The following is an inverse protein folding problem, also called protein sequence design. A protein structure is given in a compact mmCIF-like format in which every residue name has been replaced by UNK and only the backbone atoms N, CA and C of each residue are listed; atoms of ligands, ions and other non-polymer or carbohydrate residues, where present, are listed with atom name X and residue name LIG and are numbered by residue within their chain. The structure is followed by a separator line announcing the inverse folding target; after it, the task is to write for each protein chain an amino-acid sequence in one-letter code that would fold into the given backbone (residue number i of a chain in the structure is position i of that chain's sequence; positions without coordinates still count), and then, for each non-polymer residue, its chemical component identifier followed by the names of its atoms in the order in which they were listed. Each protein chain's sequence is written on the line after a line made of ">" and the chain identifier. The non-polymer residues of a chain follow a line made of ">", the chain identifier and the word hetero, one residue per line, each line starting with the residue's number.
data_IF_429428465324
#
_entry.id   IF_429428465324
#
_cell.length_a   1.000
_cell.length_b   1.000
_cell.length_c   1.000
_cell.angle_alpha   90.00
_cell.angle_beta   90.00
_cell.angle_gamma   90.00
#
_symmetry.space_group_name_H-M   'P 1'
#
loop_
_entity.id
_entity.type
_entity.pdbx_description
1 polymer ?
#
# COMPACT_ATOMS: atom_id res chain seq x y z
N UNK A 1 -7.48 13.21 4.07
CA UNK A 1 -8.29 14.02 4.63
C UNK A 1 -8.90 12.49 4.62
N UNK A 2 -9.49 11.72 5.99
CA UNK A 2 -10.14 10.80 5.68
C UNK A 2 -11.66 10.57 5.86
N UNK A 3 -12.15 11.89 6.55
CA UNK A 3 -13.05 11.90 7.39
C UNK A 3 -14.59 13.28 6.69
N UNK A 4 -15.16 13.47 6.98
CA UNK A 4 -16.20 14.63 6.42
C UNK A 4 -15.68 15.83 8.13
N UNK A 5 -15.41 14.89 9.33
CA UNK A 5 -15.53 15.81 10.28
C UNK A 5 -13.88 16.47 10.02
N UNK A 6 -13.33 15.74 10.29
CA UNK A 6 -11.60 16.54 9.49
C UNK A 6 -11.75 17.41 8.54
N UNK A 7 -12.24 17.42 7.44
CA UNK A 7 -12.94 18.09 6.75
C UNK A 7 -12.97 19.48 7.46
N UNK A 8 -14.42 19.60 7.90
CA UNK A 8 -14.85 20.31 8.54
C UNK A 8 -14.00 21.10 9.82
N UNK A 9 -13.32 20.31 10.28
CA UNK A 9 -12.56 20.90 11.31
C UNK A 9 -11.56 21.51 10.61
N UNK A 10 -11.17 21.62 9.80
CA UNK A 10 -9.89 22.46 8.75
C UNK A 10 -10.29 23.61 8.54
N UNK A 11 -11.89 23.83 8.02
CA UNK A 11 -12.53 24.74 7.60
C UNK A 11 -13.06 25.54 8.34
N UNK A 12 -12.94 24.92 9.57
CA UNK A 12 -12.87 26.21 11.04
C UNK A 12 -11.55 26.80 11.40
N UNK A 13 -10.65 26.42 10.82
CA UNK A 13 -9.63 27.27 10.90
C UNK A 13 -9.25 27.90 9.89
N UNK A 14 -9.60 27.64 8.95
CA UNK A 14 -9.44 28.69 7.37
C UNK A 14 -10.14 29.76 7.75
N UNK A 15 -11.71 29.93 7.86
CA UNK A 15 -12.69 30.61 8.30
C UNK A 15 -13.80 30.12 9.26
N UNK A 16 -13.65 30.56 10.29
CA UNK A 16 -14.18 30.25 11.68
C UNK A 16 -15.25 31.18 11.84
N UNK A 17 -15.61 32.25 10.85
CA UNK A 17 -16.65 33.29 10.88
C UNK A 17 -17.84 32.33 10.32
N UNK A 18 -17.58 31.03 9.47
CA UNK A 18 -18.82 30.69 8.13
C UNK A 18 -18.67 29.55 8.57
N UNK A 19 -17.59 28.75 9.62
CA UNK A 19 -17.29 27.31 10.28
C UNK A 19 -17.34 27.37 11.40
N UNK A 20 -18.56 27.22 12.15
CA UNK A 20 -18.77 27.19 13.81
C UNK A 20 -18.71 25.62 14.05
N UNK A 21 -17.47 25.33 14.67
CA UNK A 21 -17.45 24.48 15.95
C UNK A 21 -18.83 23.43 15.83
N UNK A 22 -19.88 23.92 16.85
CA UNK A 22 -20.89 23.28 17.17
C UNK A 22 -22.19 23.11 15.99
N UNK A 23 -21.21 23.30 14.49
CA UNK A 23 -22.39 22.97 13.31
C UNK A 23 -21.68 21.27 13.15
N UNK A 24 -20.50 21.40 13.20
CA UNK A 24 -19.55 20.15 12.77
C UNK A 24 -20.77 18.73 12.39
N UNK A 25 -21.51 18.38 13.52
CA UNK A 25 -22.66 16.72 13.22
C UNK A 25 -23.95 17.49 12.07
N UNK A 26 -24.43 18.35 12.11
CA UNK A 26 -25.27 18.74 10.92
C UNK A 26 -24.96 18.70 9.60
N UNK A 27 -23.05 19.69 9.50
CA UNK A 27 -22.48 18.95 8.47
C UNK A 27 -22.10 18.00 7.64
N UNK A 28 -21.81 16.97 8.89
CA UNK A 28 -21.32 15.70 8.70
C UNK A 28 -22.65 14.66 8.30
N UNK A 29 -23.54 15.08 9.09
CA UNK A 29 -25.16 14.65 8.35
C UNK A 29 -25.76 14.41 7.18
N UNK A 30 -25.24 15.51 6.51
CA UNK A 30 -25.87 16.72 5.43
C UNK A 30 -24.86 15.37 4.26
N UNK A 31 -23.66 15.74 5.01
CA UNK A 31 -23.09 15.08 3.56
C UNK A 31 -22.78 13.39 3.68
N UNK A 32 -22.98 12.52 4.66
CA UNK A 32 -22.86 11.60 4.91
C UNK A 32 -22.66 10.57 4.07
N UNK A 33 -24.38 10.96 2.99
CA UNK A 33 -24.54 9.71 1.77
C UNK A 33 -23.43 10.27 0.63
N UNK A 34 -22.48 11.04 0.42
CA UNK A 34 -22.34 11.89 -0.84
C UNK A 34 -21.52 10.42 -1.19
N UNK A 35 -21.60 9.57 -1.64
CA UNK A 35 -20.92 8.46 -2.38
C UNK A 35 -22.47 8.10 -3.05
N UNK A 36 -23.52 8.02 -2.40
CA UNK A 36 -24.52 7.67 -2.98
C UNK A 36 -25.85 8.73 -3.98
N UNK A 37 -25.38 9.92 -3.59
CA UNK A 37 -26.40 11.32 -3.92
C UNK A 37 -25.36 12.35 -4.73
N UNK A 38 -25.44 12.10 -6.05
CA UNK A 38 -24.54 12.85 -6.82
C UNK A 38 -24.72 14.44 -6.45
N UNK A 39 -25.69 15.07 -6.25
CA UNK A 39 -26.52 16.32 -5.90
C UNK A 39 -25.71 16.90 -5.12
N UNK A 40 -25.09 16.08 -3.39
CA UNK A 40 -24.58 16.34 -2.71
C UNK A 40 -23.18 16.35 -2.86
N UNK A 41 -22.60 15.48 -3.79
CA UNK A 41 -20.85 16.01 -4.12
C UNK A 41 -21.12 17.30 -4.59
N UNK A 42 -21.65 17.50 -5.53
CA UNK A 42 -21.91 18.78 -6.80
C UNK A 42 -22.13 19.91 -5.35
N UNK A 43 -22.60 19.63 -4.14
CA UNK A 43 -23.04 20.88 -3.65
C UNK A 43 -22.12 20.93 -2.34
N UNK A 44 -20.84 20.05 -2.00
CA UNK A 44 -20.04 20.00 -1.22
C UNK A 44 -19.12 20.27 -2.04
N UNK A 45 -18.85 20.11 -3.00
CA UNK A 45 -17.71 20.49 -3.72
C UNK A 45 -18.29 22.16 -4.07
N UNK A 46 -19.00 22.78 -4.71
CA UNK A 46 -18.92 23.58 -4.84
C UNK A 46 -18.79 24.94 -3.81
N UNK A 47 -19.34 24.33 -2.21
CA UNK A 47 -19.27 24.78 -1.23
C UNK A 47 -17.76 24.95 -0.80
N UNK A 48 -16.87 23.83 -1.04
CA UNK A 48 -15.41 23.77 -0.67
C UNK A 48 -14.63 24.60 -2.02
N UNK A 49 -14.91 24.93 -2.93
CA UNK A 49 -14.28 25.73 -4.20
C UNK A 49 -13.31 27.41 -3.19
N UNK A 50 -13.85 27.81 -2.67
CA UNK A 50 -13.15 29.12 -2.36
C UNK A 50 -12.36 29.09 -1.32
N UNK A 51 -12.72 27.80 -0.51
CA UNK A 51 -11.28 27.42 0.53
C UNK A 51 -10.62 26.43 0.10
N UNK A 52 -10.65 26.12 -1.17
CA UNK A 52 -9.67 24.22 -1.35
C UNK A 52 -9.29 24.86 -2.49
N UNK A 53 -7.58 24.82 -2.99
CA UNK A 53 -7.15 25.13 -4.18
C UNK A 53 -6.51 23.45 -4.31
N UNK A 54 -6.72 22.63 -5.38
CA UNK A 54 -6.36 21.38 -5.64
C UNK A 54 -6.27 21.30 -7.27
N UNK A 55 -4.66 20.80 -7.01
CA UNK A 55 -4.17 21.01 -8.65
C UNK A 55 -4.22 19.78 -9.03
N UNK A 56 -4.18 19.18 -10.15
CA UNK A 56 -4.25 17.58 -10.79
C UNK A 56 -2.67 17.78 -11.67
N UNK A 57 -1.96 17.10 -11.56
CA UNK A 57 -0.64 16.93 -12.03
C UNK A 57 -0.75 17.12 -13.74
N UNK A 58 -1.83 16.10 -14.54
CA UNK A 58 -1.88 16.57 -15.37
C UNK A 58 -2.61 17.78 -16.10
N UNK A 59 -2.90 19.18 -15.05
CA UNK A 59 -3.37 19.84 -15.26
C UNK A 59 -2.44 21.24 -15.16
N UNK A 60 -1.18 21.02 -14.52
CA UNK A 60 -0.13 21.70 -14.06
C UNK A 60 1.39 21.83 -14.49
N UNK A 61 1.29 20.44 -14.82
CA UNK A 61 3.01 19.56 -15.17
C UNK A 61 2.80 19.02 -16.61
N UNK A 62 2.62 20.17 -17.43
CA UNK A 62 2.28 19.33 -19.05
C UNK A 62 3.81 18.66 -19.75
N UNK A 63 4.54 19.47 -19.07
CA UNK A 63 6.26 18.92 -19.76
C UNK A 63 6.68 17.46 -18.78
N UNK A 64 5.98 17.17 -18.15
CA UNK A 64 6.30 15.37 -17.57
C UNK A 64 5.60 14.31 -19.07
N UNK A 65 6.49 13.66 -19.24
CA UNK A 65 6.45 12.50 -19.94
C UNK A 65 5.11 11.40 -19.93
N UNK A 66 5.09 11.01 -21.03
CA UNK A 66 3.44 10.37 -20.74
C UNK A 66 4.07 8.82 -19.48
N UNK A 67 2.81 8.81 -18.72
CA UNK A 67 3.63 7.73 -17.73
C UNK A 67 2.51 6.46 -18.39
N UNK A 68 3.25 5.21 -18.42
CA UNK A 68 2.34 3.87 -18.81
C UNK A 68 2.26 3.17 -17.65
N UNK A 69 0.92 2.36 -17.14
CA UNK A 69 1.06 1.84 -16.40
C UNK A 69 1.17 0.10 -16.89
N UNK A 70 1.66 -0.73 -15.78
CA UNK A 70 1.35 -2.18 -16.46
C UNK A 70 1.23 -2.54 -15.30
N UNK A 71 0.50 -3.90 -15.25
CA UNK A 71 0.32 -4.56 -14.13
C UNK A 71 0.79 -6.01 -14.87
N UNK A 72 1.94 -6.57 -14.13
CA UNK A 72 2.61 -7.75 -14.16
C UNK A 72 2.04 -8.70 -13.16
N UNK A 73 1.52 -9.70 -13.79
CA UNK A 73 1.08 -11.16 -12.72
C UNK A 73 2.50 -12.18 -12.52
N UNK A 74 2.41 -12.85 -11.62
CA UNK A 74 3.00 -13.83 -11.18
C UNK A 74 2.82 -14.89 -10.51
N UNK A 75 3.30 -15.83 -10.56
CA UNK A 75 2.58 -17.30 -9.56
C UNK A 75 3.40 -17.13 -8.54
N UNK A 76 3.06 -18.37 -7.54
CA UNK A 76 3.71 -18.46 -6.12
C UNK A 76 4.47 -19.32 -6.28
N UNK A 77 5.23 -18.74 -5.76
CA UNK A 77 6.73 -20.43 -5.25
C UNK A 77 5.90 -22.13 -4.69
N UNK A 78 6.69 -22.86 -4.24
CA UNK A 78 6.34 -23.90 -3.73
C UNK A 78 6.07 -23.77 -2.44
N UNK A 79 6.94 -22.94 -1.82
CA UNK A 79 6.55 -22.33 -0.50
C UNK A 79 6.01 -21.65 -0.28
N UNK A 80 5.57 -20.63 -1.11
CA UNK A 80 4.37 -19.93 -0.80
C UNK A 80 3.12 -20.12 -0.65
N UNK A 81 2.85 -21.55 -1.56
CA UNK A 81 1.55 -22.04 -1.83
C UNK A 81 1.52 -23.25 -0.47
N UNK A 82 2.23 -23.68 0.10
CA UNK A 82 2.35 -24.11 1.49
C UNK A 82 1.73 -23.65 2.54
N UNK A 83 2.24 -22.21 2.55
CA UNK A 83 2.04 -21.25 3.58
C UNK A 83 0.73 -20.42 3.52
N UNK A 84 0.26 -20.15 1.94
CA UNK A 84 -0.88 -19.82 1.54
C UNK A 84 -2.06 -20.70 2.25
N UNK A 85 -1.63 -21.59 1.61
CA UNK A 85 -2.88 -22.82 1.98
C UNK A 85 -2.96 -22.81 3.63
N UNK A 86 -1.69 -23.04 4.58
CA UNK A 86 -1.80 -23.10 5.85
C UNK A 86 -2.78 -21.59 6.53
N UNK A 87 -2.52 -20.76 6.29
CA UNK A 87 -2.97 -19.41 6.84
C UNK A 87 -4.04 -19.42 6.36
N UNK A 88 -5.03 -19.92 5.32
CA UNK A 88 -6.64 -20.20 5.03
C UNK A 88 -6.77 -21.39 5.84
N UNK A 89 -6.09 -22.43 5.87
CA UNK A 89 -7.20 -23.49 6.65
C UNK A 89 -7.32 -23.67 7.84
N UNK A 90 -6.24 -22.45 8.90
CA UNK A 90 -6.17 -22.26 10.16
C UNK A 90 -7.41 -21.08 10.52
N UNK A 91 -8.42 -20.69 9.53
CA UNK A 91 -9.02 -19.42 9.98
C UNK A 91 -10.45 -20.05 9.71
N UNK A 92 -10.69 -21.33 9.09
CA UNK A 92 -11.78 -21.56 8.34
C UNK A 92 -12.93 -21.95 9.52
N UNK A 93 -12.35 -22.59 10.62
CA UNK A 93 -13.30 -23.42 11.49
C UNK A 93 -13.84 -21.70 13.10
N UNK A 94 -13.16 -20.81 12.85
CA UNK A 94 -13.68 -19.64 13.77
C UNK A 94 -14.56 -18.47 13.37
N UNK A 95 -15.48 -19.09 12.45
CA UNK A 95 -16.31 -17.49 12.66
C UNK A 95 -17.60 -17.28 12.34
N UNK A 96 -17.68 -17.33 14.19
CA UNK A 96 -18.90 -18.03 15.10
C UNK A 96 -19.62 -16.54 15.39
N UNK A 97 -19.05 -15.18 15.19
CA UNK A 97 -18.97 -13.87 16.10
C UNK A 97 -18.50 -13.07 14.61
N UNK A 98 -19.46 -11.81 14.43
CA UNK A 98 -19.30 -10.95 13.41
C UNK A 98 -18.17 -9.61 13.89
N UNK A 99 -17.94 -9.59 14.78
CA UNK A 99 -17.45 -8.37 15.63
C UNK A 99 -15.50 -9.14 15.13
N UNK A 100 -15.46 -10.08 15.90
CA UNK A 100 -14.33 -11.19 15.59
C UNK A 100 -14.07 -11.37 14.29
N UNK A 101 -15.13 -11.40 13.81
CA UNK A 101 -14.71 -11.47 11.73
C UNK A 101 -13.88 -10.36 11.50
N UNK A 102 -14.25 -9.15 12.07
CA UNK A 102 -13.44 -7.69 11.25
C UNK A 102 -12.19 -8.26 11.70
N UNK A 103 -11.82 -7.89 12.44
CA UNK A 103 -10.77 -8.13 13.14
C UNK A 103 -9.79 -8.99 13.01
N UNK A 104 -10.37 -10.33 12.69
CA UNK A 104 -9.68 -12.04 12.26
C UNK A 104 -9.30 -11.52 10.65
N UNK A 105 -10.48 -11.03 9.76
CA UNK A 105 -10.07 -10.84 8.74
C UNK A 105 -8.73 -10.06 8.57
N UNK A 106 -8.70 -8.89 8.90
CA UNK A 106 -7.78 -7.86 8.98
C UNK A 106 -6.36 -8.51 9.30
N UNK A 107 -6.23 -9.47 9.98
CA UNK A 107 -4.93 -10.41 10.72
C UNK A 107 -4.66 -11.17 9.47
N UNK A 108 -5.67 -11.89 8.92
CA UNK A 108 -5.37 -12.93 7.55
C UNK A 108 -4.74 -12.30 6.66
N UNK A 109 -5.45 -11.46 6.41
CA UNK A 109 -5.10 -10.40 4.75
C UNK A 109 -3.73 -10.01 4.80
N UNK A 110 -2.91 -9.82 6.22
CA UNK A 110 -1.58 -8.86 6.42
C UNK A 110 -1.03 -9.99 6.27
N UNK A 111 -1.13 -11.18 6.82
CA UNK A 111 -0.50 -12.47 6.87
C UNK A 111 -0.32 -13.12 5.02
N UNK A 112 -1.52 -13.16 4.36
CA UNK A 112 -1.86 -13.61 3.11
C UNK A 112 -0.45 -12.74 2.43
N UNK A 113 -0.49 -11.23 2.34
CA UNK A 113 0.42 -9.85 1.84
C UNK A 113 1.80 -10.73 2.45
N UNK A 114 2.04 -10.72 3.91
CA UNK A 114 3.52 -11.44 3.83
C UNK A 114 4.11 -12.70 2.97
N UNK A 115 2.82 -13.01 3.33
CA UNK A 115 2.87 -15.23 2.12
C UNK A 115 4.00 -14.44 0.89
N UNK A 116 2.53 -13.53 -0.29
CA UNK A 116 2.61 -13.34 -1.31
C UNK A 116 4.23 -12.44 -1.64
N UNK A 117 4.20 -11.23 -0.68
CA UNK A 117 5.65 -11.05 -1.12
C UNK A 117 7.04 -11.47 -0.75
N UNK A 118 6.65 -11.90 0.63
CA UNK A 118 8.30 -12.82 0.27
C UNK A 118 7.58 -13.76 1.74
N UNK A 119 8.05 -15.18 1.53
CA UNK A 119 7.57 -15.79 2.48
C UNK A 119 8.74 -16.00 4.05
N UNK A 120 10.05 -15.37 3.65
CA UNK A 120 10.57 -15.14 4.69
C UNK A 120 10.46 -13.97 5.97
N UNK A 121 9.30 -13.56 5.44
CA UNK A 121 8.12 -12.55 6.24
C UNK A 121 8.08 -13.02 7.44
N UNK A 122 7.76 -14.58 7.42
CA UNK A 122 7.70 -15.53 8.69
C UNK A 122 8.84 -15.77 9.47
N UNK A 123 8.66 -15.66 11.14
CA UNK A 123 9.84 -16.03 11.38
C UNK A 123 9.64 -17.65 11.09
N UNK A 124 11.29 -18.33 11.30
CA UNK A 124 11.60 -18.95 11.16
C UNK A 124 11.32 -20.11 9.82
N UNK A 125 11.40 -19.24 8.65
CA UNK A 125 11.19 -19.82 7.35
C UNK A 125 12.25 -19.68 6.59
N UNK A 126 12.93 -18.98 6.80
CA UNK A 126 14.26 -18.96 6.38
C UNK A 126 15.36 -19.91 6.66
N UNK A 127 15.90 -20.91 5.86
CA UNK A 127 17.02 -21.74 6.31
C UNK A 127 18.18 -21.44 6.84
N UNK A 128 18.51 -21.84 8.27
CA UNK A 128 19.77 -21.52 9.06
C UNK A 128 21.05 -22.68 8.55
N UNK A 129 22.11 -22.03 7.99
CA UNK A 129 22.35 -20.85 9.04
C UNK A 129 22.33 -19.58 7.62
N UNK A 130 22.05 -18.69 8.24
CA UNK A 130 21.45 -17.67 6.96
C UNK A 130 22.28 -17.10 6.15
N UNK A 131 22.66 -17.21 5.30
CA UNK A 131 23.49 -17.21 3.86
C UNK A 131 22.83 -16.50 2.93
N UNK A 132 22.85 -15.74 2.22
CA UNK A 132 22.52 -14.84 1.01
C UNK A 132 22.60 -15.87 0.01
N UNK A 133 21.65 -15.93 -0.49
CA UNK A 133 21.93 -16.96 -1.81
C UNK A 133 20.39 -16.81 -2.95
N UNK A 134 20.64 -17.85 -3.99
CA UNK A 134 19.47 -18.17 -4.87
C UNK A 134 18.37 -18.07 -4.31
N UNK A 135 18.37 -19.00 -2.78
CA UNK A 135 16.93 -19.58 -2.15
C UNK A 135 16.39 -18.43 -1.74
N UNK A 136 16.92 -17.07 -1.61
CA UNK A 136 15.92 -15.81 -1.49
C UNK A 136 15.01 -15.56 -2.22
N UNK A 137 15.70 -15.64 -3.63
CA UNK A 137 14.91 -15.33 -5.11
C UNK A 137 13.93 -16.59 -4.99
N UNK A 138 14.13 -17.64 -5.00
CA UNK A 138 13.15 -18.88 -5.80
C UNK A 138 12.55 -19.19 -4.67
N UNK A 139 12.24 -18.61 -3.21
CA UNK A 139 11.10 -18.19 -2.31
C UNK A 139 10.17 -17.75 -2.55
N UNK A 140 10.77 -16.47 -3.36
CA UNK A 140 9.54 -15.53 -3.74
C UNK A 140 9.17 -15.49 -5.54
N UNK A 141 8.06 -16.07 -6.07
CA UNK A 141 7.43 -15.57 -7.41
C UNK A 141 7.72 -14.33 -7.38
N UNK A 142 7.48 -12.91 -6.85
CA UNK A 142 7.10 -12.01 -6.76
C UNK A 142 8.86 -11.56 -6.87
N UNK A 143 9.83 -12.05 -5.74
CA UNK A 143 11.22 -11.79 -6.12
C UNK A 143 12.04 -12.36 -7.41
N UNK A 144 11.20 -13.42 -7.83
CA UNK A 144 11.78 -14.49 -9.09
C UNK A 144 11.31 -13.05 -9.95
N UNK A 145 10.27 -12.98 -10.22
CA UNK A 145 9.89 -11.77 -11.47
C UNK A 145 10.76 -10.70 -11.57
N UNK A 146 11.02 -9.80 -9.68
CA UNK A 146 11.59 -9.16 -9.81
C UNK A 146 12.96 -8.76 -10.42
N UNK A 147 13.92 -10.13 -9.87
CA UNK A 147 15.21 -10.29 -10.42
C UNK A 147 15.13 -10.43 -11.83
N UNK A 148 14.35 -10.69 -13.21
CA UNK A 148 14.27 -10.78 -13.99
C UNK A 148 14.68 -9.11 -14.60
N UNK A 149 13.05 -8.48 -14.07
CA UNK A 149 13.18 -7.17 -14.27
C UNK A 149 13.66 -6.31 -14.28
N UNK A 150 14.63 -6.46 -13.20
CA UNK A 150 16.03 -5.58 -12.47
C UNK A 150 17.22 -5.69 -13.60
N UNK A 151 17.07 -7.40 -14.00
CA UNK A 151 18.56 -7.68 -14.87
C UNK A 151 17.82 -6.74 -16.37
N UNK A 152 16.52 -6.86 -17.01
CA UNK A 152 16.51 -6.41 -17.99
C UNK A 152 16.66 -4.48 -17.92
N UNK A 153 16.33 -3.77 -17.26
CA UNK A 153 16.27 -2.78 -16.93
C UNK A 153 17.70 -2.28 -16.89
N UNK A 154 18.54 -2.98 -15.59
CA UNK A 154 19.66 -3.02 -15.60
C UNK A 154 20.96 -2.56 -16.63
N UNK A 155 20.69 -4.28 -17.32
CA UNK A 155 21.15 -3.79 -19.11
C UNK A 155 20.52 -2.60 -20.09
N UNK A 156 19.39 -2.42 -19.88
CA UNK A 156 19.01 -1.18 -20.88
C UNK A 156 19.39 0.42 -19.71
N UNK A 157 20.54 0.39 -18.78
CA UNK A 157 20.81 1.73 -18.29
C UNK A 157 19.97 2.23 -17.70
N UNK A 158 18.55 2.03 -17.59
CA UNK A 158 17.41 2.55 -16.57
C UNK A 158 17.34 2.53 -14.99
N UNK A 159 17.02 3.62 -14.41
CA UNK A 159 17.25 4.26 -13.06
C UNK A 159 15.26 3.76 -12.66
N UNK A 160 15.79 3.24 -11.33
CA UNK A 160 14.04 1.96 -10.72
C UNK A 160 13.77 2.69 -9.93
N UNK A 161 12.61 2.93 -9.55
CA UNK A 161 12.07 3.57 -8.19
C UNK A 161 11.24 2.40 -7.59
N UNK A 162 12.00 1.48 -6.32
CA UNK A 162 10.90 0.33 -6.04
C UNK A 162 10.34 0.91 -4.32
N UNK A 163 9.32 0.44 -4.70
CA UNK A 163 8.29 0.53 -3.43
C UNK A 163 7.60 -0.54 -2.57
N UNK A 164 7.66 -0.52 -1.52
CA UNK A 164 7.12 -1.93 -1.19
C UNK A 164 6.01 -0.95 0.68
N UNK A 165 5.29 -1.49 0.65
CA UNK A 165 4.43 -1.39 1.94
C UNK A 165 4.80 -1.73 3.38
N UNK A 166 6.29 -3.27 3.19
CA UNK A 166 6.58 -3.58 4.28
C UNK A 166 8.18 -3.08 4.98
N UNK A 167 8.75 -2.49 5.73
CA UNK A 167 9.79 -2.36 6.37
C UNK A 167 10.96 -3.57 6.00
N UNK A 168 9.92 -4.44 6.48
CA UNK A 168 10.86 -5.97 6.85
C UNK A 168 11.11 -6.48 5.03
N UNK A 169 10.34 -6.30 4.22
CA UNK A 169 10.50 -6.64 2.85
C UNK A 169 11.78 -5.46 2.31
N UNK A 170 11.74 -4.61 3.05
CA UNK A 170 13.07 -3.83 2.25
C UNK A 170 14.47 -4.56 2.99
N UNK A 171 14.23 -5.02 4.12
CA UNK A 171 15.82 -5.72 4.52
C UNK A 171 15.74 -6.86 3.54
N UNK A 172 15.17 -7.42 2.66
CA UNK A 172 15.13 -8.77 2.12
C UNK A 172 15.72 -8.30 0.98
N UNK A 173 14.92 -7.21 0.23
CA UNK A 173 15.48 -6.62 -1.04
C UNK A 173 16.97 -5.83 -0.90
N UNK A 174 17.22 -5.12 0.31
CA UNK A 174 18.38 -4.94 0.80
C UNK A 174 19.04 -6.17 0.52
N UNK A 175 19.02 -7.69 1.11
CA UNK A 175 20.28 -8.28 1.16
C UNK A 175 19.83 -9.09 -0.34
N UNK A 176 19.26 -8.68 -0.81
CA UNK A 176 19.01 -9.17 -2.53
C UNK A 176 19.90 -8.30 -3.44
N UNK A 177 19.89 -7.04 -3.17
CA UNK A 177 20.33 -5.92 -3.72
C UNK A 177 21.95 -6.33 -3.88
N UNK A 178 22.26 -6.51 -2.57
CA UNK A 178 23.75 -6.94 -2.22
C UNK A 178 24.23 -7.71 -2.73
N UNK A 179 23.62 -9.17 -2.86
CA UNK A 179 23.55 -10.44 -3.58
C UNK A 179 23.55 -10.50 -4.80
N UNK A 180 22.99 -9.61 -5.70
CA UNK A 180 23.05 -9.38 -7.42
C UNK A 180 24.14 -8.09 -7.48
N UNK A 181 24.35 -7.20 -6.26
CA UNK A 181 25.79 -6.19 -6.57
C UNK A 181 25.17 -4.93 -7.67
N UNK A 182 23.66 -4.78 -6.89
CA UNK A 182 23.20 -4.00 -7.24
C UNK A 182 23.53 -2.38 -6.44
N UNK A 183 23.75 -1.30 -6.44
CA UNK A 183 24.06 0.01 -6.18
C UNK A 183 22.37 0.50 -5.48
N UNK A 184 22.17 1.25 -4.46
CA UNK A 184 21.01 1.25 -3.86
C UNK A 184 20.97 2.23 -2.92
N UNK A 185 20.16 3.10 -2.76
CA UNK A 185 19.77 4.15 -1.80
C UNK A 185 18.29 3.31 -1.24
N UNK A 186 18.21 3.39 0.12
CA UNK A 186 16.91 2.99 0.47
C UNK A 186 16.84 4.19 1.84
N UNK A 187 14.79 4.59 1.40
CA UNK A 187 14.44 5.39 2.00
C UNK A 187 12.93 5.12 2.31
N UNK A 188 13.26 5.07 4.13
CA UNK A 188 12.01 4.51 4.78
C UNK A 188 11.65 5.51 6.38
N UNK A 189 10.97 5.25 7.08
CA UNK A 189 10.09 5.58 8.45
C UNK A 189 11.65 5.69 9.53
N UNK A 190 12.34 4.90 9.49
CA UNK A 190 13.38 5.36 10.53
C UNK A 190 14.86 6.13 9.70
N UNK A 191 14.78 6.77 8.86
CA UNK A 191 15.57 7.44 8.06
C UNK A 191 15.31 8.74 8.34
N UNK A 192 16.04 9.88 9.83
CA UNK A 192 15.43 10.95 10.14
C UNK A 192 16.59 11.90 9.26
#
# INVERSE_FOLDING_TARGET
>A
QNSLRELYSLLCVVEPDLFCREQVEDFVQRYQDIEKESKSASELHRLLQPFLLRRVKAQVATELPKKTEVVVYHGMSALQKKYYKAILMKDLDAFENETAKKVKLQNILTQLRKCVDHPYLFDGVEPEPFEVGEHLIEASGKLHLLDRLLAFLYSGGHRVLLFSQMTHMLDILQDYMDYRGYSYERVDGSVR
#
